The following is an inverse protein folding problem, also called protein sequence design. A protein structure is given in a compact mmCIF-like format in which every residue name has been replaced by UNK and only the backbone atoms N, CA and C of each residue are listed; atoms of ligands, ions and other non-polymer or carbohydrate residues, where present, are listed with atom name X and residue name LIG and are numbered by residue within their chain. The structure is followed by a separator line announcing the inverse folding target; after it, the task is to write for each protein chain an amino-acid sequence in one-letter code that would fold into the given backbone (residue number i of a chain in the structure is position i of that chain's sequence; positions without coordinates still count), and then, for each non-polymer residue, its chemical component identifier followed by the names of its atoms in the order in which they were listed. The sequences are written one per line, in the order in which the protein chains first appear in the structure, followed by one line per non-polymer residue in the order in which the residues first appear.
data_IF_163863396763
#
_entry.id   IF_163863396763
#
_cell.length_a   1.000
_cell.length_b   1.000
_cell.length_c   1.000
_cell.angle_alpha   90.00
_cell.angle_beta   90.00
_cell.angle_gamma   90.00
#
_symmetry.space_group_name_H-M   'P 1'
#
loop_
_entity.id
_entity.type
_entity.pdbx_description
1 polymer ?
#
# COMPACT_ATOMS: atom_id res chain seq x y z
N UNK A 1 -4.29 -6.40 18.18
CA UNK A 1 -5.12 -8.24 18.98
C UNK A 1 -5.27 -7.56 20.14
N UNK A 2 -3.63 -7.36 21.14
CA UNK A 2 -3.65 -8.06 22.75
C UNK A 2 -4.94 -6.37 23.38
N UNK A 3 -5.02 -5.85 22.56
CA UNK A 3 -6.09 -4.48 22.96
C UNK A 3 -7.65 -5.00 23.34
N UNK A 4 -7.96 -5.72 21.88
CA UNK A 4 -9.43 -6.21 21.75
C UNK A 4 -9.34 -7.65 22.14
N UNK A 5 -8.64 -8.46 22.84
CA UNK A 5 -8.63 -9.30 24.10
C UNK A 5 -9.13 -9.22 24.76
N UNK A 6 -8.50 -8.09 25.50
CA UNK A 6 -8.47 -7.52 26.64
C UNK A 6 -10.05 -6.81 26.94
N UNK A 7 -10.03 -6.26 26.05
CA UNK A 7 -11.60 -5.35 26.39
C UNK A 7 -13.34 -6.60 25.83
N UNK A 8 -12.36 -7.52 24.98
CA UNK A 8 -13.51 -8.37 24.71
C UNK A 8 -13.27 -9.89 24.98
N UNK A 9 -14.24 -10.19 26.37
CA UNK A 9 -13.64 -11.48 26.66
C UNK A 9 -14.64 -12.64 26.34
N UNK A 10 -15.24 -12.08 25.22
CA UNK A 10 -16.17 -13.38 24.40
C UNK A 10 -15.17 -13.31 23.19
N UNK A 11 -14.74 -14.74 23.11
CA UNK A 11 -14.03 -15.34 22.17
C UNK A 11 -14.54 -14.84 20.59
N UNK A 12 -16.13 -15.01 20.60
CA UNK A 12 -16.68 -14.97 18.98
C UNK A 12 -17.18 -13.81 19.12
N UNK A 13 -16.73 -12.34 19.91
CA UNK A 13 -16.73 -11.26 19.29
C UNK A 13 -15.55 -10.89 18.80
N UNK A 14 -14.06 -11.55 19.37
CA UNK A 14 -13.17 -11.54 19.08
C UNK A 14 -12.63 -11.64 17.27
N UNK A 15 -13.21 -12.68 17.07
CA UNK A 15 -13.49 -13.09 15.68
C UNK A 15 -14.37 -12.09 14.90
N UNK A 16 -15.35 -11.91 15.17
CA UNK A 16 -15.81 -10.63 14.41
C UNK A 16 -15.36 -9.67 14.36
N UNK A 17 -14.48 -8.94 15.67
CA UNK A 17 -13.75 -7.69 15.67
C UNK A 17 -12.50 -7.95 14.41
N UNK A 18 -12.02 -8.99 14.13
CA UNK A 18 -10.53 -9.34 13.73
C UNK A 18 -11.08 -9.45 11.96
N UNK A 19 -12.38 -10.31 11.38
CA UNK A 19 -12.89 -10.48 10.36
C UNK A 19 -13.53 -8.48 9.71
N UNK A 20 -13.78 -7.86 10.50
CA UNK A 20 -14.66 -6.62 10.53
C UNK A 20 -13.22 -5.69 9.57
N UNK A 21 -12.50 -5.62 10.64
CA UNK A 21 -11.06 -5.22 10.81
C UNK A 21 -10.16 -5.62 9.33
N UNK A 22 -10.18 -7.01 9.22
CA UNK A 22 -9.81 -7.15 7.66
C UNK A 22 -10.87 -6.78 6.61
N UNK A 23 -11.62 -6.93 6.66
CA UNK A 23 -12.87 -6.06 5.62
C UNK A 23 -12.35 -5.04 5.58
N UNK A 24 -12.13 -4.32 6.29
CA UNK A 24 -12.12 -2.72 5.89
C UNK A 24 -10.28 -2.37 5.49
N UNK A 25 -9.55 -3.48 5.81
CA UNK A 25 -8.00 -2.99 5.09
C UNK A 25 -8.18 -3.43 3.88
N UNK A 26 -8.71 -4.67 3.78
CA UNK A 26 -9.21 -5.64 2.16
C UNK A 26 -10.05 -4.65 1.27
N UNK A 27 -10.88 -3.80 1.82
CA UNK A 27 -11.61 -2.56 1.04
C UNK A 27 -10.86 -1.58 0.87
N UNK A 28 -9.50 -0.81 1.86
CA UNK A 28 -9.03 -0.07 1.32
C UNK A 28 -7.75 -0.15 0.39
N UNK A 29 -7.78 -1.49 0.59
CA UNK A 29 -6.53 -2.34 -0.36
C UNK A 29 -6.93 -1.39 -2.05
N UNK A 30 -7.75 -1.18 -2.22
CA UNK A 30 -8.64 -0.91 -3.86
C UNK A 30 -7.92 0.02 -4.08
N UNK A 31 -7.66 1.25 -3.27
CA UNK A 31 -7.44 2.77 -3.69
C UNK A 31 -5.59 2.78 -3.40
N UNK A 32 -4.69 1.78 -3.07
CA UNK A 32 -3.54 1.69 -2.53
C UNK A 32 -3.19 1.49 -4.34
N UNK A 33 -2.13 2.45 -4.74
CA UNK A 33 -1.38 1.82 -5.91
C UNK A 33 -0.51 0.66 -5.60
N UNK A 34 -0.32 -0.22 -6.82
CA UNK A 34 0.61 -1.17 -6.78
C UNK A 34 1.93 -0.75 -6.24
N UNK A 35 3.08 -1.34 -6.07
CA UNK A 35 4.46 -1.03 -5.52
C UNK A 35 5.48 -0.41 -6.61
N UNK A 36 5.74 0.72 -6.63
CA UNK A 36 6.62 1.47 -7.71
C UNK A 36 7.86 0.69 -8.05
N UNK A 37 8.59 0.00 -7.02
CA UNK A 37 9.57 -1.04 -7.25
C UNK A 37 9.22 -2.17 -7.87
N UNK A 38 7.75 -2.95 -7.68
CA UNK A 38 7.50 -4.18 -8.40
C UNK A 38 6.89 -3.50 -9.67
N UNK A 39 6.72 -3.00 -10.25
CA UNK A 39 6.66 -2.36 -11.35
C UNK A 39 8.03 -2.02 -12.14
N UNK A 40 8.56 -1.58 -11.60
CA UNK A 40 10.29 -1.19 -12.72
C UNK A 40 10.85 -2.93 -12.66
N UNK A 41 10.88 -3.76 -11.92
CA UNK A 41 10.95 -4.85 -11.93
C UNK A 41 10.42 -6.03 -13.49
N UNK A 42 8.63 -5.27 -13.52
CA UNK A 42 8.18 -5.61 -14.50
C UNK A 42 8.35 -5.09 -16.14
N UNK A 43 9.59 -4.29 -16.01
CA UNK A 43 9.54 -3.20 -17.03
C UNK A 43 8.24 -1.93 -17.25
N UNK A 44 7.27 -2.41 -16.35
CA UNK A 44 6.56 -0.89 -16.32
C UNK A 44 6.63 0.18 -15.79
N UNK A 45 8.08 0.76 -16.36
CA UNK A 45 8.84 1.53 -15.73
C UNK A 45 7.48 3.00 -15.63
N UNK A 46 7.50 3.56 -16.94
CA UNK A 46 6.40 4.53 -17.25
C UNK A 46 4.85 4.67 -16.10
N UNK A 47 4.74 3.44 -15.67
CA UNK A 47 3.60 3.45 -14.25
C UNK A 47 3.76 3.60 -13.35
N UNK A 48 5.12 3.19 -13.27
CA UNK A 48 5.89 3.25 -11.85
C UNK A 48 6.08 4.69 -11.53
N UNK A 49 6.50 5.66 -12.85
CA UNK A 49 6.61 7.30 -12.80
C UNK A 49 5.70 7.86 -12.35
N UNK A 50 4.45 7.42 -13.15
CA UNK A 50 2.93 7.79 -12.90
C UNK A 50 2.35 8.17 -11.56
N UNK A 51 2.95 6.61 -10.96
CA UNK A 51 2.62 6.88 -9.19
C UNK A 51 3.44 7.33 -8.89
N UNK A 52 4.50 7.56 -8.79
CA UNK A 52 5.86 8.70 -8.06
C UNK A 52 5.05 9.92 -7.99
N UNK A 53 4.85 10.49 -9.30
CA UNK A 53 4.03 11.63 -9.67
C UNK A 53 3.08 11.69 -8.70
N UNK A 54 2.23 10.92 -8.58
CA UNK A 54 1.10 11.10 -8.22
C UNK A 54 1.37 11.24 -6.53
N UNK A 55 1.87 10.12 -5.87
CA UNK A 55 1.92 10.39 -4.30
C UNK A 55 3.02 11.52 -4.55
N UNK A 56 3.92 12.10 -5.00
CA UNK A 56 4.35 13.33 -4.65
C UNK A 56 3.38 14.47 -4.99
N UNK A 57 2.80 14.61 -5.49
CA UNK A 57 1.61 15.50 -5.93
C UNK A 57 0.86 15.44 -5.07
N UNK A 58 0.37 14.50 -4.10
CA UNK A 58 -0.59 13.90 -3.46
C UNK A 58 0.02 14.92 -1.59
N UNK A 59 1.57 14.88 -1.77
CA UNK A 59 2.60 15.14 -0.71
C UNK A 59 2.40 16.33 -0.79
N UNK A 60 2.35 17.28 -1.41
CA UNK A 60 2.69 18.90 -2.19
C UNK A 60 4.42 18.69 -2.43
N UNK A 61 5.01 17.70 -2.95
CA UNK A 61 6.56 17.51 -2.82
C UNK A 61 6.76 17.56 -4.21
N UNK A 62 7.53 18.73 -4.93
CA UNK A 62 8.40 18.54 -6.10
C UNK A 62 8.44 16.83 -6.38
N UNK A 63 7.98 16.77 -8.10
CA UNK A 63 8.21 15.62 -8.62
C UNK A 63 9.63 14.88 -8.71
N UNK A 64 9.72 13.33 -8.26
CA UNK A 64 10.91 12.44 -7.45
C UNK A 64 11.73 12.57 -8.61
N UNK A 65 13.23 12.21 -8.61
CA UNK A 65 13.87 12.05 -9.44
C UNK A 65 13.64 9.81 -9.96
N UNK A 66 13.17 10.17 -10.88
CA UNK A 66 12.86 8.83 -11.61
C UNK A 66 14.29 7.84 -12.10
N UNK A 67 15.09 8.44 -12.21
CA UNK A 67 16.25 7.47 -12.51
C UNK A 67 16.17 6.34 -11.59
N UNK A 68 16.46 6.37 -10.58
CA UNK A 68 16.39 5.11 -9.62
C UNK A 68 15.47 3.63 -10.20
N UNK A 69 14.37 4.32 -10.82
CA UNK A 69 13.65 3.53 -10.99
C UNK A 69 13.89 2.77 -12.47
N UNK A 70 14.69 3.33 -13.16
CA UNK A 70 14.95 3.20 -14.44
C UNK A 70 16.36 1.87 -14.62
N UNK A 71 17.42 2.23 -12.80
CA UNK A 71 18.40 1.30 -12.73
C UNK A 71 17.28 0.24 -12.32
N UNK A 72 17.05 -0.04 -11.06
CA UNK A 72 15.74 -1.35 -11.08
C UNK A 72 15.03 -2.25 -12.19
N UNK A 73 15.05 -1.23 -13.39
CA UNK A 73 14.25 -2.37 -14.24
C UNK A 73 15.20 -2.77 -15.61
N UNK A 74 16.68 -2.36 -15.10
CA UNK A 74 17.57 -2.84 -16.24
C UNK A 74 18.28 -4.07 -15.59
N UNK A 75 18.35 -4.10 -13.84
CA UNK A 75 19.29 -5.28 -13.27
C UNK A 75 17.55 -6.70 -13.26
#
# INVERSE_FOLDING_TARGET
FSVFVLLLKNWRHLHIATALFSLIVFLLGFWVPESMRWLASQGKVERAKNIANMVAAMNNRPPPNTTALEIFAKE
#
